data_IF_941282998971
#
_entry.id   IF_941282998971
#
_cell.length_a   1.000
_cell.length_b   1.000
_cell.length_c   1.000
_cell.angle_alpha   90.00
_cell.angle_beta   90.00
_cell.angle_gamma   90.00
#
_symmetry.space_group_name_H-M   'P 1'
#
loop_
_entity.id
_entity.type
_entity.pdbx_description
1 polymer ?
#
# COMPACT_ATOMS: atom_id res chain seq x y z
N UNK A 1 18.29 -20.22 5.11
CA UNK A 1 17.30 -21.22 4.55
C UNK A 1 15.67 -20.69 3.78
N UNK A 2 15.58 -21.79 2.70
CA UNK A 2 14.25 -21.72 2.10
C UNK A 2 13.09 -21.68 2.76
N UNK A 3 12.91 -20.59 2.88
CA UNK A 3 11.67 -19.59 3.45
C UNK A 3 10.55 -20.58 2.54
N UNK A 4 9.13 -21.40 3.49
CA UNK A 4 8.15 -22.29 3.11
C UNK A 4 7.52 -21.63 2.18
N UNK A 5 7.06 -20.84 0.79
CA UNK A 5 5.94 -20.51 0.71
C UNK A 5 5.19 -20.89 -0.15
N UNK A 6 4.02 -20.15 0.10
CA UNK A 6 2.40 -21.25 0.06
C UNK A 6 1.38 -20.13 -0.35
N UNK A 7 0.84 -20.82 -1.17
CA UNK A 7 -0.38 -19.52 -1.96
C UNK A 7 -1.66 -19.97 -0.59
N UNK A 8 -1.60 -18.66 -0.09
CA UNK A 8 -2.38 -18.31 1.11
C UNK A 8 -4.19 -18.40 0.27
N UNK A 9 -4.17 -17.56 -0.91
CA UNK A 9 -5.51 -17.06 -1.48
C UNK A 9 -5.21 -17.03 -2.76
N UNK A 10 -6.12 -17.43 -4.03
CA UNK A 10 -6.13 -16.91 -5.26
C UNK A 10 -7.51 -16.73 -5.86
N UNK A 11 -7.39 -16.47 -7.19
CA UNK A 11 -8.68 -16.25 -7.84
C UNK A 11 -9.22 -14.59 -7.85
N UNK A 12 -8.27 -13.68 -7.48
CA UNK A 12 -8.09 -12.68 -8.07
C UNK A 12 -7.70 -11.57 -9.38
N UNK A 13 -8.23 -10.63 -9.73
CA UNK A 13 -7.40 -10.08 -11.01
C UNK A 13 -6.43 -9.61 -10.87
N UNK A 14 -6.26 -8.37 -9.74
CA UNK A 14 -4.97 -7.76 -8.78
C UNK A 14 -5.35 -7.36 -7.93
N UNK A 15 -4.72 -7.75 -6.63
CA UNK A 15 -4.98 -7.44 -5.33
C UNK A 15 -3.64 -6.03 -4.57
N UNK A 16 -4.20 -5.29 -3.91
CA UNK A 16 -3.10 -4.34 -3.91
C UNK A 16 -3.80 -3.91 -2.23
N UNK A 17 -2.70 -2.95 -1.97
CA UNK A 17 -3.67 -1.86 -0.14
C UNK A 17 -3.90 -3.13 0.78
N UNK A 18 -2.77 -4.09 0.69
CA UNK A 18 -3.18 -5.64 1.68
C UNK A 18 -2.97 -4.95 3.31
N UNK A 19 -4.11 -5.61 4.21
CA UNK A 19 -4.07 -5.26 5.53
C UNK A 19 -4.38 -6.06 6.20
N UNK A 20 -4.23 -5.97 7.40
CA UNK A 20 -4.23 -7.35 8.41
C UNK A 20 -5.17 -6.66 9.73
N UNK A 21 -6.02 -7.04 9.84
CA UNK A 21 -6.99 -6.10 10.44
C UNK A 21 -7.83 -7.00 10.86
N UNK A 22 -8.52 -7.06 12.56
CA UNK A 22 -9.09 -7.81 13.15
C UNK A 22 -9.31 -9.44 12.60
N UNK A 23 -7.84 -9.85 12.61
CA UNK A 23 -7.93 -11.47 12.83
C UNK A 23 -8.22 -11.84 10.91
N UNK A 24 -8.34 -11.04 10.10
CA UNK A 24 -8.30 -11.29 8.56
C UNK A 24 -7.36 -10.40 7.63
N UNK A 25 -7.00 -11.15 5.99
CA UNK A 25 -6.42 -9.87 5.74
C UNK A 25 -6.91 -9.21 4.67
N UNK A 26 -7.29 -8.29 4.32
CA UNK A 26 -7.89 -7.08 3.41
C UNK A 26 -7.46 -6.60 2.56
N UNK A 27 -7.52 -6.38 1.27
CA UNK A 27 -7.18 -5.86 0.24
C UNK A 27 -7.77 -6.03 -0.70
N UNK A 28 -7.68 -4.82 -1.80
CA UNK A 28 -8.48 -4.19 -3.11
C UNK A 28 -8.33 -5.32 -4.48
N UNK A 29 -9.03 -5.50 -4.67
CA UNK A 29 -9.05 -6.41 -6.08
C UNK A 29 -9.36 -5.28 -6.95
N UNK A 30 -8.49 -4.63 -7.17
CA UNK A 30 -8.38 -3.26 -8.39
C UNK A 30 -8.21 -3.67 -9.39
N UNK A 31 -8.34 -4.79 -10.05
CA UNK A 31 -9.43 -4.79 -11.73
C UNK A 31 -10.66 -5.50 -11.49
N UNK A 32 -10.80 -6.13 -10.40
CA UNK A 32 -11.86 -6.57 -10.18
C UNK A 32 -13.17 -5.38 -9.82
N UNK A 33 -13.05 -4.22 -8.98
CA UNK A 33 -13.43 -3.32 -8.48
C UNK A 33 -14.24 -3.28 -7.25
N UNK A 34 -13.40 -4.63 -6.66
CA UNK A 34 -14.09 -4.71 -5.27
C UNK A 34 -12.72 -4.82 -3.94
N UNK A 35 -13.41 -4.01 -2.61
CA UNK A 35 -12.87 -4.28 -1.68
C UNK A 35 -12.80 -6.01 -1.33
N UNK A 36 -11.81 -6.88 -0.60
CA UNK A 36 -12.11 -8.48 -0.15
C UNK A 36 -11.48 -8.18 1.54
N UNK A 37 -12.35 -9.27 2.33
CA UNK A 37 -11.76 -9.33 3.58
C UNK A 37 -11.59 -10.95 3.02
N UNK A 38 -10.26 -11.65 3.66
CA UNK A 38 -9.85 -12.79 3.46
C UNK A 38 -9.50 -13.96 5.22
N UNK A 39 -10.32 -14.66 5.05
CA UNK A 39 -9.96 -15.65 6.37
C UNK A 39 -8.99 -15.87 6.65
N UNK A 40 -8.49 -16.97 7.52
CA UNK A 40 -7.67 -17.24 8.15
C UNK A 40 -6.94 -18.32 7.58
N UNK A 41 -8.10 -19.09 6.73
CA UNK A 41 -8.37 -20.26 5.90
C UNK A 41 -8.26 -19.73 4.98
N UNK A 42 -7.77 -18.92 4.06
CA UNK A 42 -7.37 -18.32 3.13
C UNK A 42 -9.23 -18.20 2.10
N UNK A 43 -9.74 -18.07 2.75
CA UNK A 43 -11.31 -17.70 1.97
C UNK A 43 -11.33 -16.33 1.94
N UNK A 44 -11.46 -15.95 0.48
CA UNK A 44 -12.19 -14.66 0.16
C UNK A 44 -13.32 -14.38 0.19
N UNK A 45 -13.75 -12.81 0.96
CA UNK A 45 -15.53 -12.27 0.43
C UNK A 45 -15.08 -11.17 0.23
N UNK A 46 -16.27 -10.99 -0.75
CA UNK A 46 -16.41 -9.51 -1.57
C UNK A 46 -17.24 -8.66 -0.14
N UNK A 47 -16.47 -7.58 0.17
CA UNK A 47 -16.96 -6.89 1.21
C UNK A 47 -17.74 -5.53 0.80
N UNK A 48 -17.40 -5.13 -0.49
CA UNK A 48 -18.07 -4.01 -1.13
C UNK A 48 -17.62 -3.81 -2.35
N UNK A 49 -18.21 -3.77 -3.68
CA UNK A 49 -17.86 -3.23 -5.13
C UNK A 49 -17.41 -1.79 -4.77
N UNK A 50 -16.65 -1.16 -6.04
CA UNK A 50 -16.09 0.19 -6.63
C UNK A 50 -17.00 0.26 -8.30
N UNK A 51 -17.77 0.16 -7.98
CA UNK A 51 -18.09 0.20 -9.72
C UNK A 51 -17.85 1.03 -9.90
N UNK A 52 -17.00 0.87 -11.29
CA UNK A 52 -16.76 2.21 -12.26
C UNK A 52 -15.42 2.38 -11.87
N UNK A 53 -14.67 2.32 -10.91
CA UNK A 53 -13.06 2.57 -10.27
C UNK A 53 -12.93 2.02 -9.76
N UNK A 54 -11.35 1.86 -9.79
CA UNK A 54 -10.55 1.12 -9.03
C UNK A 54 -10.32 1.35 -7.56
N UNK A 55 -10.23 0.71 -6.66
CA UNK A 55 -10.04 0.58 -5.07
C UNK A 55 -8.73 0.48 -4.79
N UNK A 56 -7.62 0.88 -4.32
CA UNK A 56 -6.47 0.59 -3.75
C UNK A 56 -6.24 0.77 -2.26
N UNK A 57 -5.91 1.78 -2.07
CA UNK A 57 -5.04 1.97 -0.45
C UNK A 57 -6.60 1.36 0.72
N UNK A 58 -6.56 1.09 1.42
CA UNK A 58 -7.43 0.40 2.37
C UNK A 58 -7.27 1.20 4.09
N UNK A 59 -8.16 1.54 5.04
CA UNK A 59 -7.55 2.22 6.30
C UNK A 59 -9.25 1.96 7.13
N UNK A 60 -9.03 2.21 8.26
CA UNK A 60 -10.59 2.56 9.02
C UNK A 60 -10.50 3.61 9.93
N UNK A 61 -11.16 4.20 10.28
CA UNK A 61 -12.15 5.25 11.33
C UNK A 61 -11.59 4.63 12.79
N UNK A 62 -11.32 5.47 13.64
CA UNK A 62 -11.66 4.79 14.47
C UNK A 62 -13.03 4.48 15.54
N UNK A 63 -14.13 4.87 14.54
CA UNK A 63 -15.20 4.20 14.79
C UNK A 63 -15.47 2.45 13.90
N UNK A 64 -14.72 2.29 13.54
CA UNK A 64 -14.24 0.94 12.69
C UNK A 64 -15.00 0.87 11.46
N UNK A 65 -15.18 2.11 10.83
CA UNK A 65 -15.71 1.89 9.53
C UNK A 65 -14.45 2.29 8.48
N UNK A 66 -14.60 1.19 7.63
CA UNK A 66 -13.38 1.62 6.18
C UNK A 66 -13.61 2.18 5.35
N UNK A 67 -12.20 2.68 5.34
CA UNK A 67 -12.00 3.88 3.99
C UNK A 67 -11.51 3.17 2.66
N UNK A 68 -11.84 3.97 1.59
CA UNK A 68 -11.17 2.81 0.12
C UNK A 68 -10.66 4.14 -0.56
N UNK A 69 -9.18 4.27 -1.16
CA UNK A 69 -9.14 4.80 -2.51
C UNK A 69 -9.87 4.55 -3.70
N UNK A 70 -10.81 5.93 -4.31
CA UNK A 70 -11.17 5.08 -5.16
C UNK A 70 -9.73 5.97 -6.19
N UNK A 71 -9.28 5.66 -7.08
CA UNK A 71 -8.31 6.25 -7.79
C UNK A 71 -8.21 7.42 -8.85
N UNK A 72 -9.13 6.59 -9.70
CA UNK A 72 -9.57 7.45 -10.98
C UNK A 72 -10.29 8.58 -10.72
N UNK A 73 -11.20 8.56 -9.73
CA UNK A 73 -12.41 9.76 -9.42
C UNK A 73 -11.88 10.50 -7.99
N UNK A 74 -10.34 10.29 -8.26
CA UNK A 74 -9.73 10.68 -6.92
C UNK A 74 -10.38 11.18 -5.74
N UNK A 75 -11.20 9.94 -4.96
CA UNK A 75 -12.09 10.09 -4.03
C UNK A 75 -11.54 9.10 -3.06
N UNK A 76 -11.83 9.63 -1.63
CA UNK A 76 -11.80 8.52 -0.56
C UNK A 76 -13.12 8.07 0.16
N UNK A 77 -13.35 7.25 -0.16
CA UNK A 77 -14.81 6.32 -0.14
C UNK A 77 -14.69 5.71 1.45
N UNK A 78 -16.21 6.24 1.93
CA UNK A 78 -16.28 5.21 3.24
C UNK A 78 -17.49 4.45 3.32
N UNK A 79 -17.17 3.34 3.93
CA UNK A 79 -18.55 1.94 3.13
C UNK A 79 -19.41 2.76 4.93
N UNK A 80 -20.48 2.56 5.05
CA UNK A 80 -21.43 3.64 6.18
C UNK A 80 -22.02 1.75 6.50
N UNK A 81 -22.41 0.74 5.63
CA UNK A 81 -23.16 -0.01 6.05
C UNK A 81 -22.55 -1.10 5.03
N UNK A 82 -23.63 -1.95 5.20
CA UNK A 82 -23.34 -3.14 3.82
C UNK A 82 -23.72 -2.91 2.58
N UNK A 83 -22.65 -2.85 1.57
CA UNK A 83 -22.76 -1.83 0.52
C UNK A 83 -22.83 -0.57 0.10
N UNK A 84 -22.75 -0.10 1.49
CA UNK A 84 -23.32 1.60 1.07
C UNK A 84 -21.95 2.31 1.41
N UNK A 85 -21.74 2.95 0.22
CA UNK A 85 -20.44 3.44 -0.11
C UNK A 85 -21.09 5.41 0.27
N UNK A 86 -20.41 5.65 0.62
CA UNK A 86 -20.15 7.12 0.84
C UNK A 86 -19.04 7.67 0.43
N UNK A 87 -19.15 9.23 -0.12
CA UNK A 87 -17.79 10.07 -0.41
C UNK A 87 -17.63 10.34 1.07
N UNK A 88 -16.26 10.09 1.40
CA UNK A 88 -15.32 11.06 2.73
C UNK A 88 -15.11 12.08 2.34
N UNK A 89 -14.10 11.90 1.27
CA UNK A 89 -13.62 13.32 0.86
C UNK A 89 -13.06 12.80 -0.92
N UNK A 90 -13.76 14.16 -1.35
CA UNK A 90 -13.50 14.77 -2.54
C UNK A 90 -12.22 15.04 -3.13
N UNK A 91 -11.07 14.70 -3.49
CA UNK A 91 -9.78 14.90 -3.83
C UNK A 91 -9.60 15.64 -4.85
N UNK A 92 -10.54 15.45 -6.08
CA UNK A 92 -10.18 15.80 -7.43
C UNK A 92 -10.17 17.51 -7.64
N UNK A 93 -9.97 18.28 -6.49
CA UNK A 93 -9.92 19.58 -6.76
C UNK A 93 -8.38 20.09 -6.18
N UNK A 94 -7.56 19.12 -5.43
CA UNK A 94 -6.42 18.99 -5.13
C UNK A 94 -5.18 17.71 -5.79
N UNK A 95 -5.74 16.99 -6.16
CA UNK A 95 -4.93 15.98 -6.85
C UNK A 95 -4.85 16.00 -8.07
N UNK A 96 -3.27 15.86 -8.17
CA UNK A 96 -2.65 16.06 -9.73
C UNK A 96 -2.98 14.85 -10.91
N UNK A 97 -2.69 13.71 -10.01
CA UNK A 97 -2.56 12.28 -10.57
C UNK A 97 -3.63 11.43 -9.98
N UNK A 98 -3.57 9.84 -10.53
CA UNK A 98 -4.60 9.18 -9.67
C UNK A 98 -4.16 8.79 -8.18
N UNK A 99 -5.22 8.59 -7.45
CA UNK A 99 -4.73 8.51 -5.89
C UNK A 99 -4.38 6.86 -5.75
N UNK A 100 -3.34 6.39 -4.64
CA UNK A 100 -3.13 5.09 -4.85
C UNK A 100 -3.42 4.68 -2.90
N UNK A 101 -2.31 4.25 -2.99
CA UNK A 101 -1.62 3.50 -1.48
C UNK A 101 -2.88 5.21 -0.10
N UNK A 102 -2.70 4.08 0.71
CA UNK A 102 -3.51 5.13 1.71
C UNK A 102 -3.20 4.31 3.49
N UNK A 103 -2.08 5.16 4.72
CA UNK A 103 -2.51 4.82 5.34
C UNK A 103 -3.69 5.57 6.57
N UNK A 104 -4.49 5.04 7.59
CA UNK A 104 -5.15 5.40 8.53
C UNK A 104 -4.13 5.51 10.16
N UNK A 105 -4.35 6.62 10.29
CA UNK A 105 -3.82 7.09 11.87
C UNK A 105 -4.80 6.65 12.91
N UNK A 106 -4.42 6.55 14.35
CA UNK A 106 -5.36 6.77 15.07
C UNK A 106 -6.35 7.61 15.83
N UNK A 107 -5.95 8.62 15.37
CA UNK A 107 -6.81 10.09 15.08
C UNK A 107 -8.12 9.86 14.55
N UNK A 108 -7.71 9.00 12.98
CA UNK A 108 -8.74 9.04 12.11
C UNK A 108 -7.89 9.99 10.80
N UNK A 109 -6.71 10.48 10.71
CA UNK A 109 -6.45 11.14 9.86
C UNK A 109 -5.86 10.10 8.71
N UNK A 110 -6.34 10.41 7.50
CA UNK A 110 -5.24 9.44 6.49
C UNK A 110 -4.56 10.63 5.21
N UNK A 111 -3.65 9.71 5.18
CA UNK A 111 -2.76 9.89 3.97
C UNK A 111 -2.70 9.04 3.17
N UNK A 112 -3.22 9.95 1.93
CA UNK A 112 -3.50 9.48 0.80
C UNK A 112 -2.06 9.73 -0.47
N UNK A 113 -1.94 8.92 -1.04
CA UNK A 113 -1.02 8.76 -2.04
C UNK A 113 -1.53 9.62 -3.33
N UNK A 114 -1.00 10.83 -3.87
CA UNK A 114 -0.92 11.28 -5.12
C UNK A 114 0.14 10.82 -6.05
N UNK A 115 0.03 9.66 -7.24
CA UNK A 115 0.76 9.77 -7.91
C UNK A 115 1.39 10.81 -8.94
N UNK A 116 0.93 11.72 -8.62
CA UNK A 116 1.44 12.85 -9.78
C UNK A 116 1.16 12.41 -11.27
N UNK A 117 0.27 11.32 -11.56
CA UNK A 117 0.39 10.99 -12.79
C UNK A 117 -1.17 10.05 -12.75
N UNK A 118 -1.81 10.19 -14.28
CA UNK A 118 -2.64 9.21 -13.80
C UNK A 118 -1.99 7.76 -14.44
N UNK A 119 -2.83 6.74 -13.87
CA UNK A 119 -2.31 5.24 -14.14
C UNK A 119 -2.82 4.97 -15.11
N UNK A 120 -4.02 5.18 -16.29
CA UNK A 120 -4.49 5.26 -17.36
C UNK A 120 -4.86 6.13 -17.84
N UNK A 121 -3.56 6.67 -18.77
CA UNK A 121 -3.56 7.36 -19.56
C UNK A 121 -1.68 8.21 -20.06
N UNK A 122 -2.05 9.03 -21.14
CA UNK A 122 -0.85 9.55 -21.05
C UNK A 122 -0.44 11.30 -20.99
N UNK A 123 -1.13 11.09 -20.13
CA UNK A 123 -1.04 12.41 -19.10
C UNK A 123 0.18 13.23 -18.83
N UNK A 124 0.62 14.24 -18.50
CA UNK A 124 1.90 14.86 -18.20
C UNK A 124 2.20 14.39 -17.03
N UNK A 125 3.52 13.87 -16.78
CA UNK A 125 3.85 13.27 -15.58
C UNK A 125 4.03 14.61 -14.28
N UNK A 126 3.96 15.08 -13.34
CA UNK A 126 4.30 15.36 -12.55
C UNK A 126 4.51 15.16 -10.65
N UNK A 127 5.13 15.94 -9.71
CA UNK A 127 5.95 15.48 -8.88
C UNK A 127 4.01 15.06 -7.83
N UNK A 128 4.51 14.21 -7.62
CA UNK A 128 3.54 13.17 -6.59
C UNK A 128 3.18 14.10 -5.16
N UNK A 129 2.21 14.27 -4.62
CA UNK A 129 1.99 14.43 -3.69
C UNK A 129 1.38 13.47 -2.23
N UNK A 130 1.54 13.85 -0.51
CA UNK A 130 0.88 12.88 0.01
C UNK A 130 -0.45 14.59 0.59
N UNK A 131 -1.73 13.80 0.40
CA UNK A 131 -2.64 14.07 0.82
C UNK A 131 -3.53 13.80 1.74
N UNK A 132 -3.30 15.43 2.96
CA UNK A 132 -3.90 14.60 4.38
C UNK A 132 -5.59 15.14 4.41
N UNK A 133 -6.18 13.81 4.98
CA UNK A 133 -7.51 13.91 5.24
C UNK A 133 -7.80 13.44 6.36
N UNK A 134 -9.00 14.58 6.74
CA UNK A 134 -9.28 14.60 8.47
C UNK A 134 -10.44 13.59 8.83
N UNK A 135 -10.91 12.92 9.73
CA UNK A 135 -11.60 12.73 10.19
C UNK A 135 -13.21 13.19 9.98
N UNK A 136 -13.13 14.44 9.72
CA UNK A 136 -14.02 15.45 9.42
C UNK A 136 -14.64 14.90 7.77
N UNK A 137 -13.06 14.45 7.15
CA UNK A 137 -13.53 14.09 5.66
C UNK A 137 -12.54 16.22 5.00
N UNK A 138 -12.11 17.09 5.73
CA UNK A 138 -10.79 17.90 5.39
C UNK A 138 -9.73 17.35 4.76
N UNK A 139 -9.54 18.76 3.91
CA UNK A 139 -8.30 17.98 3.00
C UNK A 139 -7.02 19.07 3.12
N UNK A 140 -6.26 18.84 3.11
CA UNK A 140 -5.00 19.32 3.13
C UNK A 140 -3.80 18.94 2.30
N UNK A 141 -2.83 19.63 1.72
CA UNK A 141 -1.49 18.95 1.06
C UNK A 141 -0.64 18.79 2.11
N UNK A 142 -0.19 17.51 2.75
CA UNK A 142 0.45 17.80 3.94
C UNK A 142 1.93 17.79 3.55
N UNK A 143 2.60 16.74 1.95
CA UNK A 143 3.52 17.12 1.74
C UNK A 143 3.71 16.48 -0.10
N UNK A 144 4.75 17.78 -0.65
CA UNK A 144 4.76 17.28 -2.28
C UNK A 144 5.92 17.06 -2.31
N UNK A 145 6.30 17.29 -4.05
CA UNK A 145 7.36 16.83 -4.69
C UNK A 145 7.82 15.39 -4.34
N UNK A 146 7.22 14.53 -4.58
CA UNK A 146 7.28 13.09 -4.32
C UNK A 146 7.61 12.00 -5.49
N UNK A 147 8.16 11.46 -6.04
CA UNK A 147 7.94 10.38 -7.17
C UNK A 147 6.97 9.44 -6.56
N UNK A 148 6.03 9.31 -7.38
CA UNK A 148 4.78 8.03 -7.71
C UNK A 148 4.84 7.96 -5.97
N UNK A 149 4.81 8.77 -4.99
CA UNK A 149 3.96 7.92 -3.63
C UNK A 149 3.33 6.78 -3.95
N UNK A 150 3.54 5.62 -3.18
CA UNK A 150 2.92 4.30 -2.83
C UNK A 150 2.77 3.79 -1.87
N UNK A 151 3.04 2.56 -1.05
CA UNK A 151 2.73 2.05 0.20
C UNK A 151 3.31 2.94 1.27
N UNK A 152 2.76 3.24 2.59
CA UNK A 152 3.14 3.98 3.56
C UNK A 152 2.68 3.13 4.82
N UNK A 153 4.00 3.77 5.78
CA UNK A 153 3.70 3.11 6.98
C UNK A 153 3.74 4.18 7.99
N UNK A 154 3.31 3.94 9.22
CA UNK A 154 3.22 5.06 9.97
C UNK A 154 4.01 3.78 11.53
N UNK A 155 5.24 4.91 12.34
CA UNK A 155 5.60 3.75 13.34
C UNK A 155 4.52 3.40 14.99
N UNK A 156 4.76 2.63 15.54
CA UNK A 156 3.60 2.60 16.80
C UNK A 156 3.41 3.37 17.60
N UNK A 157 3.81 4.42 17.54
CA UNK A 157 3.98 5.70 18.02
C UNK A 157 3.34 6.84 17.00
N UNK A 158 3.29 6.74 15.90
CA UNK A 158 2.56 7.20 14.71
C UNK A 158 2.73 8.85 14.85
N UNK A 159 4.46 9.37 15.34
CA UNK A 159 5.05 9.92 15.19
C UNK A 159 6.20 9.86 13.99
N UNK A 160 6.12 9.08 13.03
CA UNK A 160 6.62 9.22 12.03
C UNK A 160 5.93 8.50 10.87
N UNK A 161 6.33 8.68 9.60
CA UNK A 161 5.43 8.03 8.36
C UNK A 161 6.54 8.15 7.20
N UNK A 162 6.45 6.29 6.86
CA UNK A 162 7.44 5.85 5.99
C UNK A 162 6.72 6.20 4.54
N UNK A 163 7.50 6.37 3.47
CA UNK A 163 6.40 6.10 2.14
C UNK A 163 7.43 6.21 0.77
N UNK A 164 6.91 4.60 0.30
CA UNK A 164 7.74 4.17 -0.44
C UNK A 164 7.00 5.66 -1.85
N UNK A 165 8.76 5.69 -2.52
CA UNK A 165 8.81 6.08 -3.82
C UNK A 165 9.16 5.53 -5.08
N UNK A 166 7.79 5.33 -5.66
CA UNK A 166 8.18 4.08 -6.61
C UNK A 166 9.08 4.57 -8.03
N UNK A 167 9.04 5.91 -8.12
CA UNK A 167 9.72 6.27 -9.40
C UNK A 167 11.49 7.08 -8.68
N UNK A 168 11.17 7.08 -7.50
CA UNK A 168 12.42 7.83 -6.94
C UNK A 168 13.51 6.35 -6.31
N UNK A 169 12.93 5.26 -6.34
CA UNK A 169 14.05 4.36 -6.12
C UNK A 169 14.20 4.77 -4.64
N UNK A 170 13.07 5.02 -3.58
CA UNK A 170 14.12 5.08 -2.01
C UNK A 170 12.80 4.80 -1.70
N UNK A 171 13.04 5.04 0.19
CA UNK A 171 12.15 5.18 0.90
C UNK A 171 12.10 6.59 1.53
N UNK A 172 11.38 7.35 1.87
CA UNK A 172 10.91 8.84 2.38
C UNK A 172 10.53 8.61 3.49
N UNK A 173 10.85 9.50 4.69
CA UNK A 173 10.43 9.66 6.70
C UNK A 173 10.16 11.32 6.35
N UNK A 174 9.19 11.12 6.86
CA UNK A 174 8.78 12.51 7.61
C UNK A 174 8.41 12.02 9.05
N UNK A 175 8.40 13.74 9.88
CA UNK A 175 7.64 13.47 11.05
C UNK A 175 6.72 14.27 10.73
N UNK A 176 5.70 13.30 12.01
CA UNK A 176 4.22 13.42 12.13
C UNK A 176 3.76 14.51 13.25
N UNK A 177 3.66 15.24 13.08
CA UNK A 177 3.04 16.20 14.08
C UNK A 177 1.91 15.86 14.87
N UNK A 178 1.44 16.76 16.52
CA UNK A 178 0.09 15.65 16.86
C UNK A 178 -1.18 16.48 15.89
N UNK A 179 -0.85 18.11 15.09
CA UNK A 179 -1.99 18.05 14.29
C UNK A 179 -1.89 17.13 12.90
N UNK A 180 -1.32 16.19 12.79
CA UNK A 180 -1.18 15.17 11.59
C UNK A 180 -0.12 15.54 10.52
N UNK A 181 -0.17 17.45 11.16
CA UNK A 181 0.86 17.66 9.43
C UNK A 181 2.25 17.09 9.71
N UNK A 182 2.83 17.04 8.35
CA UNK A 182 4.57 15.94 8.40
C UNK A 182 5.40 16.99 8.06
N UNK A 183 6.63 17.04 8.48
CA UNK A 183 7.55 18.05 8.65
C UNK A 183 9.04 17.35 8.31
N UNK A 184 10.22 17.35 8.40
CA UNK A 184 11.02 17.14 8.81
C UNK A 184 11.68 15.85 7.39
N UNK A 185 11.45 16.38 6.49
CA UNK A 185 11.22 15.41 5.60
C UNK A 185 13.24 14.40 5.36
N UNK A 186 13.36 13.24 5.38
CA UNK A 186 14.38 12.38 5.34
C UNK A 186 14.35 11.49 4.18
N UNK A 187 15.46 10.66 4.27
CA UNK A 187 15.73 9.70 3.02
C UNK A 187 15.93 8.25 4.26
N UNK A 188 14.58 7.41 4.46
CA UNK A 188 14.90 6.43 5.16
C UNK A 188 15.63 5.73 4.66
N UNK A 189 15.71 4.95 3.51
CA UNK A 189 16.66 4.22 2.81
C UNK A 189 16.61 4.52 1.30
N UNK A 190 17.86 4.72 0.75
CA UNK A 190 18.00 4.90 -0.66
C UNK A 190 18.08 3.39 -1.39
N UNK A 191 17.60 3.25 -2.34
CA UNK A 191 17.39 1.80 -3.01
C UNK A 191 18.05 1.50 -4.13
N UNK A 192 18.81 3.09 -4.18
CA UNK A 192 19.57 2.75 -5.78
C UNK A 192 20.69 2.12 -5.53
N UNK A 193 21.41 1.49 -6.17
CA UNK A 193 22.42 0.52 -5.99
C UNK A 193 23.59 1.22 -6.46
N UNK A 194 24.88 1.03 -6.03
CA UNK A 194 26.12 1.85 -5.48
C UNK A 194 26.74 1.02 -7.61
N UNK A 195 26.21 0.19 -7.80
CA UNK A 195 26.26 -0.74 -9.46
C UNK A 195 25.49 -0.30 -10.35
N UNK A 196 25.64 0.97 -11.21
CA UNK A 196 24.70 1.36 -12.30
C UNK A 196 24.43 0.45 -13.13
N UNK A 197 24.80 -0.86 -13.46
CA UNK A 197 24.65 -2.18 -13.42
C UNK A 197 23.37 -3.01 -13.18
N UNK A 198 23.38 -2.67 -12.01
CA UNK A 198 22.06 -3.17 -11.08
C UNK A 198 20.68 -2.38 -11.47
N UNK A 199 19.82 -2.52 -11.73
CA UNK A 199 18.45 -1.64 -11.86
C UNK A 199 17.97 -1.16 -9.97
N UNK A 200 17.78 -0.14 -10.38
CA UNK A 200 17.09 1.15 -8.94
C UNK A 200 16.00 -0.44 -8.53
N UNK A 201 15.58 -0.11 -6.87
CA UNK A 201 14.29 -1.20 -6.90
C UNK A 201 13.54 -0.49 -6.87
N UNK A 202 11.88 -0.52 -7.27
CA UNK A 202 10.74 0.05 -7.62
C UNK A 202 10.23 -0.41 -6.16
N UNK A 203 10.39 0.52 -5.04
CA UNK A 203 9.22 0.14 -3.76
C UNK A 203 7.57 0.30 -4.11
N UNK A 204 7.41 -0.65 -3.76
CA UNK A 204 5.46 -0.36 -4.31
C UNK A 204 5.32 -0.71 -2.58
N UNK A 205 3.71 -1.62 -2.75
CA UNK A 205 3.02 -1.65 -1.19
C UNK A 205 4.35 -2.16 -0.12
N UNK A 206 4.42 -1.44 0.63
CA UNK A 206 5.13 -1.55 2.02
C UNK A 206 4.76 -2.08 3.32
N UNK A 207 5.50 -2.67 4.33
CA UNK A 207 4.93 -2.93 5.68
C UNK A 207 5.81 -2.49 6.65
N UNK A 208 5.75 -2.88 7.85
CA UNK A 208 6.90 -2.10 9.32
C UNK A 208 6.92 -3.15 10.45
N UNK A 209 8.26 -3.38 10.68
CA UNK A 209 7.93 -4.96 11.59
C UNK A 209 8.45 -4.04 12.60
N UNK A 210 8.84 -4.97 13.72
CA UNK A 210 8.85 -4.20 15.08
C UNK A 210 10.58 -3.52 15.45
N UNK A 211 11.08 -4.22 14.83
CA UNK A 211 12.58 -3.87 15.01
C UNK A 211 12.65 -2.13 14.00
N UNK A 212 11.78 -1.43 13.81
CA UNK A 212 11.64 -0.64 12.95
C UNK A 212 11.85 -0.97 11.34
N UNK A 213 11.89 -2.44 10.63
CA UNK A 213 12.61 -2.03 9.35
C UNK A 213 11.35 -2.37 8.29
N UNK A 214 12.12 -2.11 7.20
CA UNK A 214 10.53 -1.89 6.14
C UNK A 214 10.85 -3.00 5.19
N UNK A 215 9.56 -3.67 5.28
CA UNK A 215 9.78 -5.13 3.83
C UNK A 215 8.51 -3.86 3.10
N UNK A 216 9.38 -4.19 1.44
CA UNK A 216 8.76 -3.38 0.35
C UNK A 216 8.55 -4.74 -0.84
N UNK A 217 7.80 -4.42 -1.26
CA UNK A 217 7.55 -5.04 -2.63
C UNK A 217 8.20 -4.27 -3.57
N UNK A 218 8.80 -4.94 -4.59
CA UNK A 218 9.51 -4.69 -5.80
C UNK A 218 9.17 -5.53 -7.22
N UNK A 219 8.40 -4.80 -7.90
CA UNK A 219 7.44 -5.33 -8.76
C UNK A 219 8.93 -6.02 -10.12
N UNK A 220 9.95 -4.63 -10.39
CA UNK A 220 10.76 -4.77 -11.13
C UNK A 220 11.71 -6.04 -10.72
N UNK A 221 12.58 -5.74 -9.59
CA UNK A 221 13.06 -6.68 -9.25
C UNK A 221 12.51 -8.01 -8.83
N UNK A 222 11.32 -8.34 -8.53
CA UNK A 222 10.48 -9.64 -8.68
C UNK A 222 10.91 -10.13 -7.20
N UNK A 223 10.91 -9.08 -6.31
CA UNK A 223 10.89 -9.74 -4.76
C UNK A 223 10.59 -8.80 -4.01
N UNK A 224 10.68 -9.11 -2.74
CA UNK A 224 10.17 -8.64 -1.56
C UNK A 224 11.22 -8.54 -0.59
N UNK A 225 11.76 -7.17 -0.50
CA UNK A 225 13.15 -6.83 -0.01
C UNK A 225 13.09 -6.48 1.98
N UNK A 226 13.29 -7.01 2.56
CA UNK A 226 13.33 -5.61 4.49
C UNK A 226 15.02 -5.01 4.11
N UNK A 227 14.34 -3.83 4.26
CA UNK A 227 15.36 -2.87 4.58
C UNK A 227 15.35 -1.99 5.68
N UNK A 228 16.36 -1.73 6.84
CA UNK A 228 16.68 -0.79 7.73
C UNK A 228 16.95 0.36 7.16
N UNK A 229 16.50 1.89 8.34
CA UNK A 229 17.08 3.08 8.09
C UNK A 229 18.42 2.95 7.95
N UNK A 230 18.65 3.86 6.79
CA UNK A 230 20.17 3.74 6.17
C UNK A 230 20.45 3.41 5.07
N UNK A 231 19.76 1.90 4.21
CA UNK A 231 19.73 1.62 3.36
C UNK A 231 19.88 -0.48 3.47
N UNK A 232 20.47 -0.79 4.71
CA UNK A 232 20.83 -1.54 4.69
C UNK A 232 19.84 -3.21 4.46
N UNK A 233 19.94 -3.27 3.40
CA UNK A 233 18.94 -4.93 3.42
C UNK A 233 19.45 -6.20 4.19
N UNK A 234 18.58 -6.58 5.19
CA UNK A 234 18.52 -7.79 5.72
C UNK A 234 18.03 -8.71 5.57
N UNK A 235 17.05 -8.96 4.33
CA UNK A 235 16.20 -10.19 3.96
C UNK A 235 15.78 -9.66 2.23
N UNK A 236 15.69 -10.93 1.96
CA UNK A 236 15.09 -10.95 0.49
C UNK A 236 14.48 -12.37 0.42
N UNK A 237 13.30 -11.80 -0.43
CA UNK A 237 12.51 -13.16 -0.61
C UNK A 237 12.26 -12.97 -2.59
N UNK A 238 12.70 -13.95 -3.13
CA UNK A 238 12.78 -13.61 -4.45
C UNK A 238 11.33 -14.35 -5.18
N UNK A 239 10.49 -13.88 -5.89
CA UNK A 239 9.38 -14.33 -6.40
C UNK A 239 9.19 -14.60 -7.85
N UNK A 240 10.73 -14.63 -8.63
CA UNK A 240 10.23 -14.73 -10.15
C UNK A 240 9.73 -16.22 -10.67
N UNK A 241 8.90 -16.26 -11.25
CA UNK A 241 8.74 -15.45 -12.46
C UNK A 241 7.37 -13.96 -11.74
N UNK A 242 7.19 -14.57 -10.64
CA UNK A 242 5.79 -13.63 -10.33
C UNK A 242 5.99 -12.07 -9.83
N UNK A 243 5.27 -11.18 -10.03
CA UNK A 243 5.50 -9.28 -9.76
C UNK A 243 4.59 -9.16 -8.63
N UNK A 244 5.46 -8.91 -6.86
CA UNK A 244 4.88 -8.72 -5.74
C UNK A 244 4.85 -7.11 -5.99
N UNK A 245 3.47 -6.52 -5.79
CA UNK A 245 3.21 -5.66 -5.80
C UNK A 245 2.55 -4.85 -4.44
N UNK A 246 2.34 -5.88 -3.34
CA UNK A 246 2.55 -4.95 -1.95
C UNK A 246 2.58 -6.42 -1.18
N UNK A 247 2.88 -5.59 -0.12
CA UNK A 247 3.41 -6.69 1.10
C UNK A 247 2.86 -6.45 2.38
N UNK A 248 2.10 -7.13 3.68
CA UNK A 248 1.53 -6.95 5.30
C UNK A 248 1.96 -7.97 6.06
N UNK A 249 2.47 -7.69 7.26
CA UNK A 249 2.89 -8.67 7.77
C UNK A 249 1.38 -8.49 9.21
N UNK A 250 1.29 -10.05 9.13
CA UNK A 250 -0.10 -11.02 9.54
C UNK A 250 -0.07 -11.94 10.19
N UNK A 251 -1.36 -12.24 10.47
CA UNK A 251 -1.38 -13.51 11.23
C UNK A 251 -1.92 -13.30 12.57
N UNK A 252 -1.63 -14.28 13.52
CA UNK A 252 -2.39 -14.20 14.64
C UNK A 252 -1.26 -13.60 15.90
N UNK A 253 0.23 -13.69 15.35
CA UNK A 253 1.64 -13.74 15.93
C UNK A 253 1.73 -12.61 15.16
N UNK A 254 1.38 -12.32 14.12
CA UNK A 254 2.10 -11.28 13.28
C UNK A 254 3.52 -11.80 12.77
N UNK A 255 3.40 -12.61 12.52
CA UNK A 255 4.73 -13.41 11.92
C UNK A 255 4.69 -13.89 10.70
N UNK A 256 3.64 -13.80 10.34
CA UNK A 256 3.61 -14.08 8.33
C UNK A 256 3.46 -12.89 7.59
N UNK A 257 4.36 -12.86 6.49
CA UNK A 257 4.35 -12.01 5.54
C UNK A 257 3.41 -12.61 4.23
N UNK A 258 2.50 -11.50 3.93
CA UNK A 258 1.50 -11.81 2.85
C UNK A 258 2.01 -10.93 1.87
N UNK A 259 2.16 -11.08 1.14
CA UNK A 259 2.11 -10.80 -0.79
C UNK A 259 1.42 -10.85 -1.72
N UNK A 260 0.83 -9.57 -2.04
CA UNK A 260 0.10 -9.62 -3.02
C UNK A 260 1.03 -9.93 -4.66
N UNK A 261 0.58 -10.58 -5.23
CA UNK A 261 1.50 -11.19 -6.73
C UNK A 261 0.23 -11.15 -7.92
N UNK A 262 0.91 -10.88 -9.20
CA UNK A 262 0.18 -11.20 -10.15
C UNK A 262 0.79 -11.26 -11.48
N UNK A 263 1.00 -12.04 -12.70
CA UNK A 263 1.61 -12.06 -13.47
C UNK A 263 1.83 -10.53 -14.42
N UNK A 264 1.52 -10.16 -14.37
CA UNK A 264 1.65 -8.55 -14.44
C UNK A 264 0.66 -7.17 -13.66
N UNK A 265 1.19 -6.10 -13.91
CA UNK A 265 0.49 -4.58 -14.14
C UNK A 265 -0.06 -4.27 -14.62
N UNK A 266 -0.30 -4.52 -15.97
CA UNK A 266 -0.69 -4.15 -17.13
C UNK A 266 -2.41 -4.30 -16.89
N UNK A 267 -3.92 -3.67 -16.97
CA UNK A 267 -4.91 -4.13 -16.86
C UNK A 267 -5.13 -4.88 -18.07
N UNK A 268 -5.04 -4.78 -19.49
CA UNK A 268 -4.86 -5.28 -20.41
C UNK A 268 -4.87 -6.60 -20.24
N UNK A 269 -2.92 -6.92 -19.93
CA UNK A 269 -3.23 -8.36 -20.36
C UNK A 269 -3.64 -9.42 -19.11
N UNK A 270 -4.18 -8.38 -17.88
CA UNK A 270 -5.00 -9.19 -16.69
C UNK A 270 -6.58 -9.47 -17.61
N UNK A 271 -6.75 -8.73 -17.69
CA UNK A 271 -8.49 -8.66 -18.45
C UNK A 271 -9.15 -10.06 -19.03
N UNK A 272 -9.90 -10.82 -18.09
CA UNK A 272 -10.77 -11.49 -18.04
C UNK A 272 -10.13 -12.73 -17.36
N UNK A 273 -8.69 -12.65 -16.64
CA UNK A 273 -8.11 -13.49 -15.71
C UNK A 273 -8.27 -13.26 -14.38
N UNK A 274 -7.97 -14.46 -14.07
CA UNK A 274 -8.14 -14.34 -12.11
C UNK A 274 -6.72 -14.84 -11.50
N UNK A 275 -5.57 -14.64 -11.76
CA UNK A 275 -4.26 -14.96 -11.74
C UNK A 275 -3.64 -14.70 -10.81
N UNK A 276 -4.04 -13.15 -10.03
CA UNK A 276 -3.35 -12.69 -8.97
C UNK A 276 -3.90 -13.55 -7.97
N UNK A 277 -3.28 -13.59 -6.50
CA UNK A 277 -2.99 -14.48 -5.69
C UNK A 277 -2.05 -13.58 -4.65
N UNK A 278 -2.63 -14.50 -3.25
CA UNK A 278 -1.65 -13.98 -2.33
C UNK A 278 -0.54 -15.28 -1.89
N UNK A 279 0.42 -15.04 -1.45
CA UNK A 279 1.54 -15.85 -1.20
C UNK A 279 1.80 -15.89 0.69
N UNK A 280 2.20 -16.50 1.29
CA UNK A 280 2.36 -16.31 2.60
C UNK A 280 4.08 -16.92 2.77
N UNK A 281 4.55 -15.99 3.48
CA UNK A 281 5.97 -16.64 4.37
C UNK A 281 6.20 -16.14 5.62
N UNK A 282 6.79 -17.10 6.16
CA UNK A 282 6.45 -17.03 7.86
C UNK A 282 8.07 -16.16 7.58
N UNK A 283 8.07 -15.57 9.11
CA UNK A 283 9.33 -14.67 9.54
C UNK A 283 9.97 -14.65 10.71
N UNK A 284 10.68 -13.78 11.16
CA UNK A 284 11.10 -14.01 12.92
C UNK A 284 11.19 -12.97 13.34
N UNK A 285 10.52 -11.46 12.51
CA UNK A 285 10.28 -10.29 12.95
C UNK A 285 9.07 -9.97 13.17
N UNK A 286 8.16 -10.02 13.92
CA UNK A 286 6.84 -9.81 13.62
C UNK A 286 6.45 -8.30 13.65
N UNK A 287 5.17 -8.13 12.72
CA UNK A 287 4.51 -7.02 12.06
C UNK A 287 4.25 -5.95 13.57
N UNK A 288 4.82 -4.45 12.86
CA UNK A 288 4.43 -3.44 13.71
C UNK A 288 3.31 -2.38 13.44
N UNK A 289 2.65 -1.34 14.09
CA UNK A 289 2.54 -0.19 13.46
C UNK A 289 1.02 -0.59 12.97
N UNK A 290 0.45 0.38 12.40
CA UNK A 290 -1.14 -0.20 11.98
C UNK A 290 -1.55 -0.91 10.89
N UNK A 291 -2.40 -1.31 10.64
CA UNK A 291 -2.87 -1.50 9.06
C UNK A 291 -3.28 -0.76 8.53
#
# INVERSE_FOLDING_TARGET
MGVSAATFSEGFVFTEGPRWHQGRLWCSDMHDHRAVAIDADGRAATVVGVPGDEPSGLGWLPDGRLLIVSMERQMVLRLDGPERLAVHANLSGVAVGSLNDMIVAGDGTAYVGDMGARIHGDGERRPGQILMVGPDGSIEVAAGDLRSPNGMVLDPEERRLVVAESGGGRLTAFDRGSDGGLSARDTFAALTPSDPAVPAATPDGICLDAEGAVWFADPVGRRVVRVRAGGAVTDIVDLAPELPVACVLGGDDRLTLFVCVAPSWRRDELAGTRSGRIIAFAVTVPGAGRP
#
